data_IF_511734652804
#
_entry.id   IF_511734652804
#
_cell.length_a   1.000
_cell.length_b   1.000
_cell.length_c   1.000
_cell.angle_alpha   90.00
_cell.angle_beta   90.00
_cell.angle_gamma   90.00
#
_symmetry.space_group_name_H-M   'P 1'
#
loop_
_entity.id
_entity.type
_entity.pdbx_description
1 polymer ?
#
# COMPACT_ATOMS: atom_id res chain seq x y z
N UNK A 1 -9.27 -5.65 -9.61
CA UNK A 1 -8.03 -4.70 -9.52
C UNK A 1 -7.79 -4.88 -11.11
N UNK A 2 -7.88 -3.31 -11.72
CA UNK A 2 -7.33 -3.29 -13.31
C UNK A 2 -6.03 -4.07 -13.36
N UNK A 3 -6.09 -4.91 -14.66
CA UNK A 3 -4.61 -5.82 -14.47
C UNK A 3 -3.19 -4.90 -14.98
N UNK A 4 -2.93 -3.81 -15.32
CA UNK A 4 -1.74 -3.54 -15.27
C UNK A 4 -1.64 -2.62 -14.17
N UNK A 5 -2.33 -2.23 -12.79
CA UNK A 5 -2.53 -1.93 -11.35
C UNK A 5 -1.70 -3.26 -10.82
N UNK A 6 -2.39 -4.67 -11.15
CA UNK A 6 -1.86 -5.57 -10.58
C UNK A 6 -0.49 -6.24 -10.34
N UNK A 7 -0.24 -5.99 -12.02
CA UNK A 7 1.17 -6.47 -12.14
C UNK A 7 1.74 -4.95 -11.39
N UNK A 8 1.83 -3.84 -11.63
CA UNK A 8 2.55 -2.91 -10.98
C UNK A 8 2.58 -3.32 -9.40
N UNK A 9 1.60 -3.78 -8.96
CA UNK A 9 2.25 -3.82 -7.57
C UNK A 9 2.45 -5.24 -7.14
N UNK A 10 2.55 -5.60 -7.87
CA UNK A 10 3.72 -7.41 -7.64
C UNK A 10 4.73 -7.04 -8.51
N UNK A 11 5.67 -6.00 -9.67
CA UNK A 11 6.23 -5.47 -9.24
C UNK A 11 7.18 -4.87 -8.17
N UNK A 12 6.51 -4.05 -7.22
CA UNK A 12 6.94 -3.49 -6.17
C UNK A 12 7.43 -3.97 -5.19
N UNK A 13 6.28 -5.22 -4.95
CA UNK A 13 6.63 -6.00 -4.09
C UNK A 13 8.21 -6.78 -4.27
N UNK A 14 8.58 -7.33 -5.73
CA UNK A 14 9.64 -8.18 -5.73
C UNK A 14 10.74 -6.96 -6.21
N UNK A 15 10.55 -6.37 -6.33
CA UNK A 15 11.52 -4.74 -6.61
C UNK A 15 11.51 -4.12 -4.83
N UNK A 16 11.40 -4.24 -4.01
CA UNK A 16 11.37 -4.03 -2.85
C UNK A 16 11.58 -4.83 -1.58
N UNK A 17 11.47 -5.89 -1.90
CA UNK A 17 11.88 -7.24 -1.14
C UNK A 17 10.61 -7.71 -0.12
N UNK A 18 9.38 -7.12 -0.30
CA UNK A 18 8.65 -6.81 0.63
C UNK A 18 8.64 -8.38 1.07
N UNK A 19 8.21 -8.95 2.44
CA UNK A 19 8.29 -10.17 3.00
C UNK A 19 6.85 -10.54 3.12
N UNK A 20 6.92 -11.74 2.90
CA UNK A 20 5.60 -12.38 3.14
C UNK A 20 4.82 -12.31 4.32
N UNK A 21 5.10 -11.75 5.86
CA UNK A 21 4.98 -11.37 6.84
C UNK A 21 4.57 -9.83 6.82
N UNK A 22 4.88 -9.21 6.01
CA UNK A 22 4.70 -7.63 5.81
C UNK A 22 3.31 -7.69 5.08
N UNK A 23 3.04 -8.50 3.42
CA UNK A 23 2.04 -8.47 3.11
C UNK A 23 0.55 -9.39 4.00
N UNK A 24 1.14 -10.17 4.79
CA UNK A 24 0.04 -10.62 6.18
C UNK A 24 -0.35 -9.21 7.03
N UNK A 25 0.46 -8.72 7.14
CA UNK A 25 0.42 -7.23 7.74
C UNK A 25 -1.05 -5.96 7.12
N UNK A 26 -0.32 -6.24 5.78
CA UNK A 26 -1.31 -5.88 5.18
C UNK A 26 -2.67 -6.26 4.62
N UNK A 27 -2.62 -7.68 4.34
CA UNK A 27 -4.11 -8.24 4.59
C UNK A 27 -5.04 -8.19 5.69
N UNK A 28 -4.04 -7.72 6.73
CA UNK A 28 -5.15 -7.90 7.54
C UNK A 28 -5.72 -6.29 8.18
N UNK A 29 -4.79 -5.52 7.69
CA UNK A 29 -5.36 -3.85 7.77
C UNK A 29 -6.63 -4.12 6.59
N UNK A 30 -6.17 -4.80 5.34
CA UNK A 30 -7.55 -4.56 4.08
C UNK A 30 -8.78 -4.85 5.47
N UNK A 31 -8.51 -5.93 5.89
CA UNK A 31 -9.80 -7.43 6.36
C UNK A 31 -10.72 -6.02 7.23
N UNK A 32 -9.98 -5.02 7.90
CA UNK A 32 -10.49 -4.08 8.97
C UNK A 32 -11.80 -2.79 8.26
N UNK A 33 -11.89 -3.32 6.76
CA UNK A 33 -12.16 -2.63 6.12
C UNK A 33 -12.19 -0.88 5.97
N UNK A 34 -10.70 -0.43 5.89
CA UNK A 34 -10.80 0.83 6.28
C UNK A 34 -10.79 1.66 5.47
N UNK A 35 -11.69 3.35 5.87
CA UNK A 35 -12.25 4.27 5.55
C UNK A 35 -11.18 4.96 4.91
N UNK A 36 -10.93 5.15 3.40
CA UNK A 36 -10.11 5.90 2.95
C UNK A 36 -10.68 7.16 1.93
N UNK A 37 -9.49 8.45 2.10
CA UNK A 37 -10.30 9.54 1.13
C UNK A 37 -10.21 8.96 -0.12
N UNK A 38 -11.26 9.67 -1.21
CA UNK A 38 -11.01 9.74 -2.64
C UNK A 38 -9.75 10.28 -3.17
N UNK A 39 -9.07 11.47 -2.41
CA UNK A 39 -7.93 11.76 -2.64
C UNK A 39 -6.76 11.04 -2.40
N UNK A 40 -5.45 10.72 -2.52
CA UNK A 40 -3.89 10.76 -2.25
C UNK A 40 -3.81 9.98 -0.89
N UNK A 41 -3.54 8.79 -0.27
CA UNK A 41 -3.71 8.91 0.94
C UNK A 41 -2.72 7.99 0.98
N UNK A 42 -2.22 7.21 2.11
CA UNK A 42 -1.03 6.69 2.74
C UNK A 42 -1.41 6.19 3.93
N UNK A 43 -1.48 4.69 4.10
CA UNK A 43 -0.59 4.09 5.46
C UNK A 43 0.35 3.46 6.10
N UNK A 44 0.94 3.82 7.06
CA UNK A 44 2.23 3.16 7.65
C UNK A 44 1.80 1.60 8.19
N UNK A 45 3.09 0.76 7.43
CA UNK A 45 2.96 -0.80 7.93
C UNK A 45 4.26 -0.43 8.64
N UNK A 46 4.74 -1.63 9.48
CA UNK A 46 6.18 -1.84 10.34
C UNK A 46 7.19 -1.56 9.10
N UNK A 47 7.07 -2.11 8.11
CA UNK A 47 8.14 -2.15 7.13
C UNK A 47 7.76 -1.74 5.95
N UNK A 48 6.74 -1.15 5.52
CA UNK A 48 6.50 -0.65 4.36
C UNK A 48 5.07 0.95 4.25
N UNK A 49 5.25 1.02 3.44
CA UNK A 49 4.33 2.02 3.31
C UNK A 49 3.16 1.88 2.17
N UNK A 50 2.23 1.56 2.38
CA UNK A 50 0.99 1.90 1.61
C UNK A 50 -0.06 2.79 0.85
N UNK A 51 0.60 3.28 -0.49
CA UNK A 51 -0.15 4.21 -0.89
C UNK A 51 -1.16 3.73 -1.61
N UNK A 52 -2.40 4.88 -1.91
CA UNK A 52 -3.74 5.12 -2.02
C UNK A 52 -3.97 5.95 -2.87
N UNK A 53 -5.18 5.80 -3.60
CA UNK A 53 -6.02 7.39 -4.23
C UNK A 53 -7.43 6.49 -4.13
N UNK A 54 -8.54 6.99 -3.74
CA UNK A 54 -9.86 6.21 -3.49
C UNK A 54 -10.01 5.26 -2.73
N UNK A 55 -10.43 3.56 -3.69
CA UNK A 55 -10.28 2.51 -2.89
C UNK A 55 -9.52 1.87 -3.44
N UNK A 56 -8.27 1.93 -4.10
CA UNK A 56 -7.00 1.70 -4.68
C UNK A 56 -6.09 1.92 -4.14
N UNK A 57 -5.27 0.82 -3.85
CA UNK A 57 -3.79 0.89 -3.84
C UNK A 57 -3.03 1.04 -4.95
N UNK A 58 -2.34 1.89 -4.95
CA UNK A 58 -1.51 2.11 -6.07
C UNK A 58 0.00 2.05 -6.15
N UNK A 59 0.64 1.72 -5.21
CA UNK A 59 1.76 1.38 -4.86
C UNK A 59 2.65 1.58 -3.65
N UNK A 60 3.50 0.68 -3.01
CA UNK A 60 4.44 0.14 -1.93
C UNK A 60 5.63 0.96 -1.56
N UNK A 61 6.06 1.97 -0.66
CA UNK A 61 7.21 2.10 -0.43
C UNK A 61 7.76 1.60 0.30
N UNK A 62 8.92 1.77 0.33
CA UNK A 62 10.06 0.99 1.83
C UNK A 62 10.21 2.49 2.42
N UNK A 63 10.84 2.63 3.55
CA UNK A 63 10.78 3.62 4.94
C UNK A 63 11.54 5.05 4.45
N UNK A 64 12.50 4.58 3.27
CA UNK A 64 13.43 5.84 2.70
C UNK A 64 12.69 6.36 1.67
N UNK A 65 11.77 6.45 1.49
CA UNK A 65 10.76 7.13 0.09
C UNK A 65 9.77 7.78 0.77
N UNK A 66 9.67 8.96 0.48
CA UNK A 66 8.53 9.90 0.85
C UNK A 66 6.92 9.21 0.23
N UNK A 67 6.27 9.56 0.89
CA UNK A 67 4.68 8.97 0.85
C UNK A 67 4.05 10.30 0.27
N UNK A 68 3.14 10.64 -0.88
CA UNK A 68 2.37 11.90 -0.77
C UNK A 68 0.95 11.37 -0.58
N UNK A 69 0.12 12.46 -0.40
CA UNK A 69 -1.53 12.38 0.56
C UNK A 69 -1.58 12.23 2.14
N UNK A 70 -2.57 11.82 2.40
CA UNK A 70 -3.08 12.06 3.54
C UNK A 70 -2.88 11.09 4.67
N UNK A 71 -2.38 10.84 5.52
CA UNK A 71 -2.03 9.74 6.60
C UNK A 71 -3.26 9.26 6.85
N UNK A 72 -3.55 7.72 6.51
CA UNK A 72 -4.83 7.23 7.54
C UNK A 72 -3.92 6.34 8.54
N UNK A 73 -5.13 6.00 9.37
CA UNK A 73 -4.87 5.26 10.89
C UNK A 73 -5.40 4.17 10.96
#
# INVERSE_FOLDING_TARGET
LPPALLHHLLDRIRSREISADQLGLFAEWLDTEPEVPNEKWFKRLPAMTVCGQGDLVKTFLTAQQLPIGKEIF
#
